data_IF_349901930885
#
_entry.id   IF_349901930885
#
_cell.length_a   1.000
_cell.length_b   1.000
_cell.length_c   1.000
_cell.angle_alpha   90.00
_cell.angle_beta   90.00
_cell.angle_gamma   90.00
#
_symmetry.space_group_name_H-M   'P 1'
#
loop_
_entity.id
_entity.type
_entity.pdbx_description
1 polymer ?
#
# COMPACT_ATOMS: atom_id res chain seq x y z
N UNK A 1 15.33 -20.20 -6.39
CA UNK A 1 13.65 -20.26 -6.12
C UNK A 1 13.94 -18.37 -5.95
N UNK A 2 13.22 -17.61 -6.41
CA UNK A 2 13.02 -16.25 -6.60
C UNK A 2 13.10 -15.61 -5.16
N UNK A 3 14.33 -15.29 -4.20
CA UNK A 3 14.14 -14.71 -3.09
C UNK A 3 12.76 -13.77 -2.87
N UNK A 4 12.34 -13.89 -2.57
CA UNK A 4 10.81 -13.29 -1.95
C UNK A 4 10.66 -12.45 -0.62
N UNK A 5 11.50 -11.40 -0.83
CA UNK A 5 11.65 -10.19 0.19
C UNK A 5 10.19 -10.47 0.26
N UNK A 6 9.92 -10.45 2.24
CA UNK A 6 9.04 -9.73 2.70
C UNK A 6 8.80 -8.23 2.69
N UNK A 7 7.54 -7.77 2.80
CA UNK A 7 7.48 -7.07 4.01
C UNK A 7 6.40 -6.86 4.87
N UNK A 8 6.89 -6.47 6.14
CA UNK A 8 5.88 -6.25 7.25
C UNK A 8 5.45 -4.87 7.10
N UNK A 9 3.66 -4.75 7.25
CA UNK A 9 3.15 -3.59 6.96
C UNK A 9 2.50 -3.34 8.21
N UNK A 10 2.48 -1.88 8.19
CA UNK A 10 1.61 -1.26 9.83
C UNK A 10 0.42 -0.89 8.84
N UNK A 11 -0.69 -0.82 9.97
CA UNK A 11 -2.20 -0.21 9.72
C UNK A 11 -2.07 0.76 11.09
N UNK A 12 -1.89 2.47 10.29
CA UNK A 12 -2.09 3.53 11.06
C UNK A 12 -0.91 3.44 11.96
N UNK A 13 -1.58 3.80 13.42
CA UNK A 13 -0.39 3.76 14.61
C UNK A 13 -0.19 2.44 15.45
N UNK A 14 -0.74 1.55 14.85
CA UNK A 14 -0.69 0.37 15.32
C UNK A 14 0.67 -0.16 15.49
N UNK A 15 1.11 -1.43 16.64
CA UNK A 15 2.50 -1.66 16.93
C UNK A 15 2.25 -3.29 16.10
N UNK A 16 1.28 -3.60 15.53
CA UNK A 16 0.84 -5.22 14.75
C UNK A 16 1.36 -4.59 13.57
N UNK A 17 2.16 -5.91 12.92
CA UNK A 17 2.78 -5.66 11.56
C UNK A 17 1.91 -7.21 11.45
N UNK A 18 1.78 -6.94 9.45
CA UNK A 18 1.05 -7.58 8.67
C UNK A 18 1.84 -8.38 7.81
N UNK A 19 2.53 -9.30 7.47
CA UNK A 19 3.29 -10.11 6.39
C UNK A 19 2.60 -10.31 5.10
N UNK A 20 3.40 -9.54 3.76
CA UNK A 20 3.18 -9.76 3.21
C UNK A 20 4.67 -9.70 1.92
N UNK A 21 4.21 -10.59 0.75
CA UNK A 21 5.01 -10.87 -0.57
C UNK A 21 5.19 -9.45 -1.13
N UNK A 22 6.93 -8.99 -1.15
CA UNK A 22 6.75 -7.71 -2.00
C UNK A 22 6.82 -7.97 -3.53
N UNK A 23 6.63 -9.17 -4.13
CA UNK A 23 5.98 -9.38 -5.23
C UNK A 23 7.19 -8.64 -6.34
N UNK A 24 6.99 -8.11 -7.11
CA UNK A 24 8.35 -7.37 -8.69
C UNK A 24 8.20 -6.27 -8.07
N UNK A 25 7.83 -5.67 -6.49
CA UNK A 25 8.21 -3.93 -6.89
C UNK A 25 9.64 -3.67 -5.45
N UNK A 26 9.78 -3.06 -5.75
CA UNK A 26 11.49 -1.98 -4.92
C UNK A 26 10.88 -1.56 -3.98
N UNK A 27 10.87 -2.14 -2.46
CA UNK A 27 10.28 -1.54 -1.43
C UNK A 27 11.28 -1.19 -0.54
N UNK A 28 11.04 -0.26 0.13
CA UNK A 28 12.16 0.15 1.30
C UNK A 28 10.97 0.38 2.58
N UNK A 29 11.63 0.21 3.99
CA UNK A 29 11.01 1.00 4.91
C UNK A 29 10.44 2.40 4.78
N UNK A 30 9.75 2.63 5.21
CA UNK A 30 9.24 3.82 5.22
C UNK A 30 8.09 3.99 4.13
N UNK A 31 8.69 3.10 3.04
CA UNK A 31 7.56 3.29 1.54
C UNK A 31 6.31 2.97 2.42
N UNK A 32 5.56 3.61 1.37
CA UNK A 32 3.57 3.04 1.22
C UNK A 32 3.44 2.06 0.12
N UNK A 33 2.81 1.48 0.74
CA UNK A 33 2.14 0.60 -0.53
C UNK A 33 1.06 -0.02 -0.45
N UNK A 34 0.38 -0.51 -1.29
CA UNK A 34 -1.26 -0.56 -1.01
C UNK A 34 -1.25 -2.56 -0.74
N UNK A 35 -1.74 -2.97 0.61
CA UNK A 35 -2.58 -4.36 0.14
C UNK A 35 -3.58 -4.58 0.43
N UNK A 36 -4.11 -5.84 -0.27
CA UNK A 36 -5.37 -6.18 -0.17
C UNK A 36 -6.10 -6.72 1.16
N UNK A 37 -7.09 -5.80 1.29
CA UNK A 37 -7.94 -6.36 2.38
C UNK A 37 -9.38 -6.67 2.20
N UNK A 38 -9.48 -7.61 2.69
CA UNK A 38 -11.25 -8.08 2.63
C UNK A 38 -11.86 -7.33 1.46
N UNK A 39 -11.72 -7.37 0.02
CA UNK A 39 -12.88 -6.41 -0.86
C UNK A 39 -12.56 -5.26 -0.81
N UNK A 40 -11.51 -4.40 -0.28
CA UNK A 40 -10.83 -3.53 -0.44
C UNK A 40 -9.01 -3.04 -0.56
N UNK A 41 -8.99 -2.50 -1.17
CA UNK A 41 -7.68 -2.11 -1.28
C UNK A 41 -7.01 -0.92 -0.16
N UNK A 42 -5.89 -0.54 0.68
CA UNK A 42 -5.56 -0.13 1.66
C UNK A 42 -4.21 0.61 1.85
N UNK A 43 -3.32 1.64 1.87
CA UNK A 43 -2.62 2.43 1.79
C UNK A 43 -1.89 1.76 3.26
N UNK A 44 -0.75 1.63 3.53
CA UNK A 44 0.10 0.59 4.47
C UNK A 44 1.44 1.27 4.76
N UNK A 45 2.19 1.48 5.37
CA UNK A 45 3.63 1.95 5.54
C UNK A 45 4.21 0.50 5.66
N UNK A 46 5.25 0.39 5.53
CA UNK A 46 6.22 -0.44 5.40
C UNK A 46 7.01 -0.25 6.39
N UNK A 47 6.72 -1.35 7.44
CA UNK A 47 7.53 -0.90 8.73
C UNK A 47 9.09 -1.87 9.31
N UNK A 48 8.98 -3.39 8.09
CA UNK A 48 10.30 -3.63 7.99
C UNK A 48 10.55 -4.84 6.89
N UNK A 49 11.42 -4.85 6.48
CA UNK A 49 11.79 -5.95 5.29
C UNK A 49 12.15 -6.92 5.72
N UNK A 50 11.71 -8.56 5.52
CA UNK A 50 12.00 -9.51 6.21
C UNK A 50 12.99 -10.68 4.44
N UNK A 51 13.53 -11.58 4.75
CA UNK A 51 13.90 -12.44 4.11
C UNK A 51 13.28 -13.39 4.08
N UNK A 52 12.77 -14.17 5.05
CA UNK A 52 11.35 -15.00 5.52
C UNK A 52 10.48 -15.01 5.88
N UNK A 53 9.16 -14.98 5.96
CA UNK A 53 8.07 -15.57 6.63
C UNK A 53 7.09 -16.74 6.47
N UNK A 54 6.24 -17.29 6.93
CA UNK A 54 5.61 -18.75 7.10
C UNK A 54 4.47 -18.30 7.04
N UNK A 55 3.86 -16.80 7.77
CA UNK A 55 2.66 -16.55 7.50
C UNK A 55 2.24 -15.92 6.26
N UNK A 56 3.05 -15.03 5.16
CA UNK A 56 2.75 -14.15 3.88
C UNK A 56 2.31 -15.61 3.23
N UNK A 57 0.87 -14.90 2.26
CA UNK A 57 -0.03 -15.73 1.90
C UNK A 57 -0.13 -14.64 0.34
N UNK A 58 -0.09 -13.44 0.36
CA UNK A 58 -0.73 -12.39 -0.15
C UNK A 58 0.68 -11.35 -0.59
N UNK A 59 0.49 -10.69 -2.21
CA UNK A 59 1.57 -9.98 -2.36
C UNK A 59 0.54 -8.21 -2.28
N UNK A 60 1.39 -7.84 -2.25
CA UNK A 60 1.24 -6.10 -1.81
C UNK A 60 1.02 -5.72 -3.52
N UNK A 61 -0.10 -4.87 -3.66
CA UNK A 61 -0.72 -5.14 -5.02
C UNK A 61 -0.52 -3.58 -5.99
N UNK A 62 0.46 -2.88 -5.12
CA UNK A 62 0.92 -1.60 -5.57
C UNK A 62 1.91 -0.93 -4.77
N UNK A 63 2.65 0.23 -5.08
CA UNK A 63 3.20 1.54 -4.50
C UNK A 63 1.92 2.46 -4.16
N UNK A 64 1.83 2.76 -2.92
CA UNK A 64 1.34 4.23 -3.17
C UNK A 64 2.02 5.62 -3.19
N UNK A 65 2.02 6.02 -4.61
CA UNK A 65 3.15 7.30 -4.99
C UNK A 65 2.39 8.48 -4.28
N UNK A 66 0.96 8.87 -3.72
CA UNK A 66 0.44 9.56 -3.37
C UNK A 66 1.46 10.70 -2.26
N UNK A 67 1.43 12.06 -2.48
CA UNK A 67 1.81 12.83 -1.28
C UNK A 67 0.74 12.32 -0.21
N UNK A 68 1.15 12.77 0.88
CA UNK A 68 0.03 13.41 2.19
C UNK A 68 -1.01 14.00 1.99
N UNK A 69 -1.09 15.39 0.95
CA UNK A 69 -1.76 16.03 1.08
C UNK A 69 -2.36 15.61 -0.26
N UNK A 70 -2.28 14.92 -1.45
CA UNK A 70 -2.74 14.24 -2.42
C UNK A 70 -3.71 13.09 -1.86
N UNK A 71 -3.39 12.16 -0.64
CA UNK A 71 -4.28 11.31 -0.07
C UNK A 71 -5.04 11.82 0.73
N UNK A 72 -5.25 12.83 1.34
CA UNK A 72 -6.33 13.93 2.41
C UNK A 72 -7.07 14.96 1.12
N UNK A 73 -6.71 15.06 0.14
CA UNK A 73 -7.58 15.56 -1.00
C UNK A 73 -8.46 15.08 -1.30
N UNK A 74 -9.78 15.30 -1.30
CA UNK A 74 -10.96 14.81 -1.74
C UNK A 74 -12.32 15.68 -2.43
N UNK A 75 -12.67 15.31 -3.60
CA UNK A 75 -13.75 15.86 -4.09
C UNK A 75 -14.78 16.43 -3.00
N UNK A 76 -15.63 16.97 -3.22
CA UNK A 76 -16.95 17.58 -2.57
C UNK A 76 -17.61 16.67 -2.31
N UNK A 77 -17.79 15.53 -2.94
CA UNK A 77 -18.80 14.44 -3.05
C UNK A 77 -17.95 13.47 -1.79
N UNK A 78 -16.82 13.33 -1.14
CA UNK A 78 -16.03 12.46 -0.32
C UNK A 78 -14.84 11.82 -1.22
N UNK A 79 -15.11 11.33 -2.32
CA UNK A 79 -14.33 10.78 -3.26
C UNK A 79 -12.82 11.50 -3.24
N UNK A 80 -11.65 10.31 -3.53
CA UNK A 80 -10.44 10.74 -3.49
C UNK A 80 -10.00 11.76 -4.93
N UNK A 81 -9.81 12.59 -4.78
CA UNK A 81 -9.17 13.25 -6.19
C UNK A 81 -7.74 12.44 -6.88
N UNK A 82 -7.09 11.56 -6.06
CA UNK A 82 -5.74 11.03 -6.80
C UNK A 82 -5.93 9.60 -6.18
N UNK A 83 -5.71 8.84 -7.91
CA UNK A 83 -5.50 7.63 -7.36
C UNK A 83 -4.20 6.67 -6.72
N UNK A 84 -3.66 5.81 -6.20
CA UNK A 84 -2.60 5.51 -5.75
C UNK A 84 -0.96 5.25 -6.07
N UNK A 85 -1.47 5.61 -7.78
CA UNK A 85 -0.29 5.90 -8.81
C UNK A 85 -0.04 7.25 -8.79
N UNK A 86 -0.78 7.77 -8.79
CA UNK A 86 -0.59 9.59 -8.21
C UNK A 86 -1.52 10.12 -9.73
N UNK A 87 -2.21 9.35 -10.38
CA UNK A 87 -3.07 10.03 -10.97
C UNK A 87 -3.71 10.63 -10.95
N UNK A 88 -4.70 11.86 -10.88
CA UNK A 88 -5.33 12.58 -11.01
C UNK A 88 -6.97 12.11 -11.50
N UNK A 89 -7.78 12.05 -10.30
CA UNK A 89 -9.29 11.51 -10.97
C UNK A 89 -10.25 12.89 -11.29
N UNK A 90 -11.37 12.17 -12.22
CA UNK A 90 -12.50 13.07 -12.07
C UNK A 90 -13.74 12.61 -11.27
N UNK A 91 -14.50 13.69 -11.07
CA UNK A 91 -15.42 13.87 -10.01
C UNK A 91 -16.12 12.51 -9.84
N UNK A 92 -16.02 11.00 -10.40
CA UNK A 92 -16.57 9.75 -10.50
C UNK A 92 -15.43 8.88 -10.08
N UNK A 93 -14.74 9.36 -9.71
CA UNK A 93 -13.20 8.60 -9.26
C UNK A 93 -12.56 7.63 -10.70
N UNK A 94 -12.71 7.97 -11.93
CA UNK A 94 -11.87 7.80 -12.90
C UNK A 94 -10.72 8.55 -13.35
N UNK A 95 -9.81 7.91 -13.77
CA UNK A 95 -8.79 8.51 -14.25
C UNK A 95 -8.79 8.81 -15.88
#
# INVERSE_FOLDING_TARGET
>A
MTDQKIVAVKFGESDKTYDYFAGAFDVAVGTRVMVPMRGRETSVTVAEIKDHSDVAKIAIVGIDTRTDEQRAAKHPNGRHIWAPDGTLLDENGRS
#
